data_IF_380022029825
#
_entry.id   IF_380022029825
#
_cell.length_a   1.000
_cell.length_b   1.000
_cell.length_c   1.000
_cell.angle_alpha   90.00
_cell.angle_beta   90.00
_cell.angle_gamma   90.00
#
_symmetry.space_group_name_H-M   'P 1'
#
loop_
_entity.id
_entity.type
_entity.pdbx_description
1 polymer ?
#
# COMPACT_ATOMS: atom_id res chain seq x y z
N UNK A 1 -31.50 -14.45 -26.21
CA UNK A 1 -32.35 -13.88 -24.86
C UNK A 1 -33.19 -15.71 -24.25
N UNK A 2 -33.47 -16.58 -25.18
CA UNK A 2 -34.36 -17.72 -24.46
C UNK A 2 -33.13 -18.69 -24.39
N UNK A 3 -31.80 -18.87 -24.10
CA UNK A 3 -31.17 -19.98 -23.82
C UNK A 3 -30.64 -19.02 -21.96
N UNK A 4 -30.70 -17.90 -21.84
CA UNK A 4 -30.24 -16.97 -20.69
C UNK A 4 -31.15 -17.02 -19.60
N UNK A 5 -32.65 -17.11 -19.80
CA UNK A 5 -33.71 -17.32 -19.25
C UNK A 5 -33.87 -18.85 -18.79
N UNK A 6 -33.22 -20.00 -19.55
CA UNK A 6 -33.14 -21.23 -19.23
C UNK A 6 -32.06 -21.70 -17.97
N UNK A 7 -30.74 -21.13 -18.48
CA UNK A 7 -29.84 -20.62 -17.35
C UNK A 7 -30.06 -19.91 -15.72
N UNK A 8 -31.27 -19.45 -15.66
CA UNK A 8 -31.53 -18.52 -14.84
C UNK A 8 -32.74 -19.43 -14.24
N UNK A 9 -33.53 -19.80 -14.68
CA UNK A 9 -34.43 -20.88 -14.18
C UNK A 9 -34.30 -21.99 -13.65
N UNK A 10 -33.12 -22.55 -14.34
CA UNK A 10 -32.26 -23.91 -13.59
C UNK A 10 -31.55 -23.79 -12.27
N UNK A 11 -30.87 -22.63 -12.26
CA UNK A 11 -30.55 -21.89 -10.52
C UNK A 11 -31.16 -21.64 -9.33
N UNK A 12 -33.02 -21.54 -10.34
CA UNK A 12 -33.74 -21.18 -9.04
C UNK A 12 -34.44 -22.49 -8.87
N UNK A 13 -34.67 -23.48 -9.37
CA UNK A 13 -34.97 -24.51 -8.75
C UNK A 13 -33.78 -25.49 -8.18
N UNK A 14 -32.95 -25.09 -7.66
CA UNK A 14 -31.54 -25.60 -7.26
C UNK A 14 -31.75 -24.72 -5.89
N UNK A 15 -32.30 -23.51 -5.71
CA UNK A 15 -32.81 -22.77 -4.41
C UNK A 15 -33.94 -23.46 -3.81
N UNK A 16 -34.77 -23.75 -4.43
CA UNK A 16 -36.44 -23.85 -3.64
C UNK A 16 -36.37 -25.22 -3.24
N UNK A 17 -35.15 -26.26 -3.70
CA UNK A 17 -35.24 -27.23 -2.80
C UNK A 17 -35.11 -28.08 -1.66
N UNK A 18 -34.56 -26.68 -0.62
CA UNK A 18 -34.07 -26.95 0.24
C UNK A 18 -35.52 -26.83 1.31
N UNK A 19 -36.87 -27.52 1.44
CA UNK A 19 -37.69 -27.89 2.67
C UNK A 19 -36.76 -28.04 3.33
N UNK A 20 -35.97 -27.74 4.11
CA UNK A 20 -35.84 -28.37 5.69
C UNK A 20 -36.99 -28.87 5.61
N UNK A 21 -37.18 -29.71 6.09
CA UNK A 21 -38.19 -30.68 6.75
C UNK A 21 -37.61 -30.79 8.26
N UNK A 22 -38.28 -29.78 8.75
CA UNK A 22 -37.30 -28.95 10.45
C UNK A 22 -36.75 -30.82 11.01
N UNK A 23 -35.63 -31.00 10.88
CA UNK A 23 -35.09 -31.53 11.81
C UNK A 23 -34.54 -31.07 13.17
N UNK A 24 -34.87 -29.67 13.07
CA UNK A 24 -34.80 -29.13 14.25
C UNK A 24 -35.45 -29.91 15.62
N UNK A 25 -35.92 -30.76 15.50
CA UNK A 25 -36.71 -31.58 16.59
C UNK A 25 -35.45 -33.07 16.97
N UNK A 26 -34.60 -33.26 16.43
CA UNK A 26 -33.68 -34.07 16.48
C UNK A 26 -32.28 -33.89 17.17
N UNK A 27 -31.92 -32.39 17.59
CA UNK A 27 -31.05 -32.65 18.35
C UNK A 27 -31.44 -32.00 19.92
N UNK A 28 -31.51 -33.38 20.53
CA UNK A 28 -32.30 -33.40 21.67
C UNK A 28 -30.52 -32.15 22.54
N UNK A 29 -31.06 -31.35 23.62
CA UNK A 29 -30.40 -30.64 24.13
C UNK A 29 -29.75 -30.97 25.25
N UNK A 30 -30.33 -32.53 25.12
CA UNK A 30 -29.40 -33.55 26.50
C UNK A 30 -28.07 -34.67 25.71
N UNK A 31 -27.57 -34.14 24.51
CA UNK A 31 -26.07 -34.43 24.12
C UNK A 31 -25.30 -33.16 24.16
N UNK A 32 -25.45 -32.23 24.21
CA UNK A 32 -24.45 -31.24 24.46
C UNK A 32 -24.25 -30.33 25.61
N UNK A 33 -23.05 -30.72 26.48
CA UNK A 33 -22.52 -30.54 27.82
C UNK A 33 -22.51 -28.98 27.94
N UNK A 34 -23.47 -28.25 27.71
CA UNK A 34 -23.75 -26.44 28.02
C UNK A 34 -22.83 -26.35 29.40
N UNK A 35 -22.26 -25.30 29.67
CA UNK A 35 -22.30 -25.12 30.72
C UNK A 35 -22.99 -24.23 31.62
N UNK A 36 -22.96 -24.48 33.07
CA UNK A 36 -24.58 -23.77 33.64
C UNK A 36 -24.59 -22.32 33.61
N UNK A 37 -23.09 -21.62 33.95
CA UNK A 37 -23.01 -20.14 33.22
C UNK A 37 -23.49 -19.56 32.35
N UNK A 38 -23.82 -20.29 31.14
CA UNK A 38 -24.09 -20.29 29.67
C UNK A 38 -25.12 -20.22 29.58
N UNK A 39 -26.40 -20.85 30.03
CA UNK A 39 -27.55 -21.03 29.91
C UNK A 39 -28.47 -19.75 29.68
N UNK A 40 -28.53 -18.81 30.82
CA UNK A 40 -28.92 -17.82 31.11
C UNK A 40 -29.13 -16.76 29.94
N UNK A 41 -27.62 -16.53 28.94
CA UNK A 41 -27.27 -15.71 28.12
C UNK A 41 -27.97 -17.06 26.73
N UNK A 42 -27.84 -18.07 26.71
CA UNK A 42 -28.58 -18.96 25.50
C UNK A 42 -29.69 -18.89 25.37
N UNK A 43 -30.55 -18.53 26.76
CA UNK A 43 -32.22 -18.14 26.71
C UNK A 43 -32.49 -16.50 26.36
N UNK A 44 -31.45 -15.98 26.41
CA UNK A 44 -32.15 -14.41 26.37
C UNK A 44 -31.80 -14.25 24.76
N UNK A 45 -30.95 -14.75 24.16
CA UNK A 45 -30.07 -14.38 23.13
C UNK A 45 -30.06 -15.73 21.84
N UNK A 46 -30.35 -16.81 22.13
CA UNK A 46 -30.66 -17.75 21.08
C UNK A 46 -29.24 -18.43 21.03
N UNK A 47 -27.94 -17.65 21.59
CA UNK A 47 -26.54 -18.46 21.24
C UNK A 47 -25.73 -18.14 22.71
N UNK A 48 -24.68 -18.80 22.88
CA UNK A 48 -23.38 -17.67 23.86
C UNK A 48 -22.04 -17.95 22.81
N UNK A 49 -20.86 -16.93 23.14
CA UNK A 49 -19.88 -16.32 22.90
C UNK A 49 -18.97 -17.62 23.94
N UNK A 50 -17.87 -18.29 23.35
CA UNK A 50 -17.08 -18.84 23.87
C UNK A 50 -15.35 -18.76 23.28
N UNK A 51 -14.70 -18.24 23.85
CA UNK A 51 -13.53 -18.24 23.76
C UNK A 51 -12.44 -19.36 22.92
N UNK A 52 -12.25 -19.62 22.01
CA UNK A 52 -11.69 -20.81 21.08
C UNK A 52 -9.86 -20.66 21.70
N UNK A 53 -9.26 -21.71 21.91
CA UNK A 53 -7.95 -21.90 22.46
C UNK A 53 -7.24 -22.41 20.45
N UNK A 54 -8.46 -22.68 19.87
CA UNK A 54 -7.60 -22.59 18.08
C UNK A 54 -7.16 -21.67 17.47
N UNK A 55 -5.64 -21.79 16.93
CA UNK A 55 -5.27 -20.42 16.21
C UNK A 55 -5.66 -20.05 14.71
N UNK A 56 -6.87 -20.89 14.18
CA UNK A 56 -7.37 -20.88 13.42
C UNK A 56 -8.82 -21.95 13.20
N UNK A 57 -9.66 -21.19 12.25
CA UNK A 57 -10.77 -21.89 12.12
C UNK A 57 -11.11 -23.47 11.65
N UNK A 58 -9.79 -23.93 10.48
CA UNK A 58 -9.65 -25.08 10.69
C UNK A 58 -9.80 -26.34 11.60
N UNK A 59 -8.65 -26.08 12.16
CA UNK A 59 -8.56 -26.69 13.46
C UNK A 59 -9.74 -26.64 14.32
N UNK A 60 -10.54 -26.36 14.35
CA UNK A 60 -11.59 -26.07 15.01
C UNK A 60 -12.41 -26.67 14.57
N UNK A 61 -12.30 -26.28 13.06
CA UNK A 61 -13.78 -27.53 12.83
C UNK A 61 -13.61 -29.26 12.11
N UNK A 62 -12.09 -29.22 11.95
CA UNK A 62 -11.89 -30.07 12.40
C UNK A 62 -11.87 -31.16 13.79
N UNK A 63 -12.08 -30.62 14.74
CA UNK A 63 -12.36 -31.03 16.26
C UNK A 63 -13.48 -31.21 16.02
N UNK A 64 -14.68 -30.58 15.92
CA UNK A 64 -16.10 -30.61 15.95
C UNK A 64 -16.32 -32.05 14.96
N UNK A 65 -15.85 -31.83 14.01
CA UNK A 65 -16.17 -33.14 13.30
C UNK A 65 -15.98 -34.75 14.31
N UNK A 66 -14.61 -34.45 14.29
CA UNK A 66 -14.14 -35.83 15.12
C UNK A 66 -14.82 -36.10 16.23
N UNK A 67 -15.18 -34.95 16.92
CA UNK A 67 -16.10 -35.23 18.29
C UNK A 67 -17.55 -35.52 17.60
N UNK A 68 -17.66 -35.17 16.32
CA UNK A 68 -19.29 -35.80 16.44
C UNK A 68 -20.37 -34.38 16.60
N UNK A 69 -19.76 -32.89 16.90
CA UNK A 69 -20.55 -32.16 17.20
C UNK A 69 -21.54 -31.68 15.85
N UNK A 70 -22.53 -31.01 15.99
CA UNK A 70 -22.95 -30.30 15.18
C UNK A 70 -22.45 -29.15 14.59
N UNK A 71 -21.92 -28.81 13.25
CA UNK A 71 -21.25 -27.78 13.04
C UNK A 71 -22.17 -26.93 12.20
N UNK A 72 -21.82 -25.87 11.97
CA UNK A 72 -22.71 -24.78 11.41
C UNK A 72 -21.21 -23.71 10.63
N UNK A 73 -21.28 -24.02 9.37
CA UNK A 73 -20.22 -23.50 8.05
C UNK A 73 -20.79 -22.08 8.20
N UNK A 74 -20.26 -21.14 8.01
CA UNK A 74 -20.08 -19.70 7.79
C UNK A 74 -19.34 -18.93 6.93
N UNK A 75 -19.64 -17.90 5.99
CA UNK A 75 -18.90 -17.47 4.69
C UNK A 75 -17.67 -17.33 5.32
N UNK A 76 -17.38 -17.03 6.95
CA UNK A 76 -16.23 -16.58 7.18
C UNK A 76 -14.90 -17.64 7.08
N UNK A 77 -15.47 -18.91 7.02
CA UNK A 77 -14.48 -19.55 6.15
C UNK A 77 -13.52 -19.46 5.01
N UNK A 78 -14.35 -19.20 4.32
CA UNK A 78 -14.45 -18.31 2.85
C UNK A 78 -13.31 -17.64 3.10
N UNK A 79 -13.51 -16.46 3.84
CA UNK A 79 -13.12 -15.28 4.05
C UNK A 79 -11.81 -15.41 4.34
N UNK A 80 -11.03 -16.17 5.49
CA UNK A 80 -10.78 -16.55 6.07
C UNK A 80 -9.50 -17.23 5.01
N UNK A 81 -10.01 -18.44 4.24
CA UNK A 81 -8.89 -18.54 3.41
C UNK A 81 -8.45 -17.65 1.93
N UNK A 82 -9.67 -16.65 1.77
CA UNK A 82 -9.42 -15.63 0.70
C UNK A 82 -8.25 -14.78 1.08
N UNK A 83 -8.47 -14.56 1.98
CA UNK A 83 -7.23 -13.86 3.25
C UNK A 83 -5.70 -14.37 3.65
N UNK A 84 -5.81 -15.61 3.86
CA UNK A 84 -4.18 -16.54 3.41
C UNK A 84 -4.16 -16.79 2.17
N UNK A 85 -4.67 -16.83 1.02
CA UNK A 85 -3.89 -16.86 -0.63
C UNK A 85 -3.88 -15.58 -0.70
N UNK A 86 -4.36 -13.94 -0.70
CA UNK A 86 -4.00 -13.16 -0.60
C UNK A 86 -3.00 -12.34 -0.35
N UNK A 87 -2.39 -12.59 1.04
CA UNK A 87 -1.49 -12.74 1.61
C UNK A 87 -0.42 -13.26 1.40
N UNK A 88 -0.59 -14.28 0.93
CA UNK A 88 0.59 -15.26 0.33
C UNK A 88 0.83 -14.99 -0.81
N UNK A 89 -0.07 -14.62 -1.69
CA UNK A 89 0.20 -14.30 -3.44
C UNK A 89 0.72 -13.01 -3.36
N UNK A 90 0.88 -11.83 -2.25
CA UNK A 90 1.14 -10.94 -2.23
C UNK A 90 2.47 -10.61 -1.94
N UNK A 91 2.84 -11.47 -0.97
CA UNK A 91 3.55 -12.11 -0.44
C UNK A 91 5.39 -12.20 -1.10
N UNK A 92 4.65 -13.22 -1.72
CA UNK A 92 5.40 -13.87 -3.12
C UNK A 92 5.60 -12.85 -4.32
N UNK A 93 5.06 -12.18 -4.58
CA UNK A 93 4.76 -11.28 -5.68
C UNK A 93 6.10 -10.28 -4.78
N UNK A 94 6.00 -9.44 -3.78
CA UNK A 94 6.32 -8.58 -3.07
C UNK A 94 7.93 -8.89 -3.20
N UNK A 95 8.75 -10.41 -2.81
CA UNK A 95 9.61 -10.99 -2.68
C UNK A 95 10.12 -10.88 -4.13
N UNK A 96 9.72 -11.87 -4.70
CA UNK A 96 9.88 -12.18 -6.15
C UNK A 96 9.87 -11.72 -7.16
N UNK A 97 9.77 -10.51 -7.21
CA UNK A 97 9.17 -9.48 -8.40
C UNK A 97 8.95 -8.19 -8.07
N UNK A 98 8.29 -7.64 -7.42
CA UNK A 98 8.17 -5.82 -6.97
C UNK A 98 9.38 -5.53 -5.98
N UNK A 99 10.40 -6.06 -5.48
CA UNK A 99 11.67 -5.49 -5.02
C UNK A 99 12.52 -5.04 -6.35
N UNK A 100 12.58 -6.03 -6.83
CA UNK A 100 13.42 -5.96 -8.04
C UNK A 100 13.10 -4.69 -8.90
N UNK A 101 11.85 -4.98 -9.30
CA UNK A 101 11.14 -4.33 -10.05
C UNK A 101 11.37 -2.48 -9.13
N UNK A 102 10.96 -2.43 -8.38
CA UNK A 102 11.35 -1.24 -7.30
C UNK A 102 12.91 -0.71 -6.98
N UNK A 103 13.77 -1.36 -7.04
CA UNK A 103 15.22 -1.23 -7.05
C UNK A 103 15.84 -0.72 -8.07
N UNK A 104 15.33 -1.53 -9.36
CA UNK A 104 15.28 -0.89 -10.88
C UNK A 104 14.97 0.28 -11.36
N UNK A 105 13.51 0.79 -10.77
CA UNK A 105 13.06 1.74 -11.06
C UNK A 105 13.60 2.81 -10.10
N UNK A 106 13.72 2.69 -9.10
CA UNK A 106 14.96 3.55 -7.95
C UNK A 106 16.48 3.88 -8.49
N UNK A 107 16.97 2.77 -8.73
CA UNK A 107 18.43 2.85 -9.18
C UNK A 107 18.48 3.65 -10.13
N UNK A 108 17.31 3.90 -11.36
CA UNK A 108 17.46 3.97 -12.80
C UNK A 108 17.26 5.87 -12.26
N UNK A 109 16.01 6.30 -11.46
CA UNK A 109 16.10 7.77 -11.53
C UNK A 109 16.70 8.11 -10.00
N UNK A 110 17.22 7.70 -9.34
CA UNK A 110 18.19 8.60 -8.86
C UNK A 110 19.81 8.43 -9.91
N UNK A 111 19.94 7.74 -10.71
CA UNK A 111 21.39 8.13 -11.88
C UNK A 111 20.53 9.00 -12.47
N UNK A 112 19.91 8.90 -13.03
CA UNK A 112 19.19 9.84 -14.05
C UNK A 112 19.24 11.48 -13.38
N UNK A 113 18.54 11.26 -12.21
CA UNK A 113 18.54 13.05 -11.36
C UNK A 113 19.71 13.65 -10.66
N UNK A 114 20.36 12.62 -10.79
CA UNK A 114 21.67 13.21 -9.90
C UNK A 114 22.84 13.38 -11.00
N UNK A 115 22.64 12.81 -12.70
CA UNK A 115 23.61 13.86 -13.41
C UNK A 115 22.90 14.77 -13.55
N UNK A 116 21.36 14.79 -13.94
CA UNK A 116 21.27 16.10 -14.01
C UNK A 116 20.87 17.45 -13.15
N UNK A 117 21.22 17.01 -11.64
CA UNK A 117 21.29 17.76 -10.54
C UNK A 117 23.53 18.91 -11.01
N UNK A 118 24.01 17.08 -11.33
CA UNK A 118 25.27 18.05 -11.22
C UNK A 118 25.43 18.93 -12.97
N UNK A 119 24.76 18.34 -13.80
CA UNK A 119 24.98 19.24 -15.16
C UNK A 119 24.26 20.61 -14.79
N UNK A 120 23.16 20.92 -14.29
CA UNK A 120 22.14 21.85 -14.02
C UNK A 120 23.13 23.38 -13.53
N UNK A 121 23.28 23.87 -14.64
CA UNK A 121 23.47 25.59 -14.40
C UNK A 121 22.86 26.73 -13.68
N UNK A 122 21.30 26.72 -14.17
CA UNK A 122 20.19 27.65 -13.51
C UNK A 122 20.49 26.74 -12.23
N UNK A 123 20.19 27.84 -10.93
CA UNK A 123 19.93 27.52 -9.59
C UNK A 123 18.79 27.10 -9.24
N UNK A 124 17.65 27.51 -9.94
CA UNK A 124 16.22 26.75 -9.44
C UNK A 124 16.09 25.30 -10.20
N UNK A 125 16.48 24.96 -10.77
CA UNK A 125 16.24 23.93 -11.47
C UNK A 125 17.22 23.04 -11.14
N UNK A 126 18.66 23.13 -10.52
CA UNK A 126 19.79 22.73 -9.76
C UNK A 126 18.94 22.10 -8.34
N UNK A 127 18.41 23.09 -7.65
CA UNK A 127 17.54 22.78 -6.46
C UNK A 127 16.40 21.49 -6.69
N UNK A 128 15.70 21.74 -8.19
CA UNK A 128 14.35 20.78 -8.05
C UNK A 128 14.79 19.18 -8.25
N UNK A 129 16.20 19.15 -8.91
CA UNK A 129 16.93 18.13 -9.18
C UNK A 129 17.38 17.54 -7.83
N UNK A 130 18.30 18.76 -7.12
CA UNK A 130 18.16 17.60 -5.75
C UNK A 130 17.61 17.49 -5.19
N UNK A 131 16.30 17.23 -5.09
CA UNK A 131 15.12 17.20 -4.31
C UNK A 131 14.72 15.96 -4.77
N UNK A 132 14.84 15.60 -6.30
CA UNK A 132 14.44 14.89 -6.84
C UNK A 132 15.50 13.42 -6.83
N UNK A 133 16.74 13.85 -6.51
CA UNK A 133 17.76 12.84 -6.01
C UNK A 133 17.82 12.39 -4.81
N UNK A 134 17.40 13.41 -4.03
CA UNK A 134 17.05 13.03 -2.58
C UNK A 134 16.10 12.13 -2.19
N UNK A 135 14.79 12.32 -2.98
CA UNK A 135 13.80 11.40 -3.38
C UNK A 135 13.68 9.64 -3.41
N UNK A 136 14.45 10.13 -4.40
CA UNK A 136 15.29 8.19 -4.51
C UNK A 136 16.42 7.85 -4.17
N UNK A 137 16.92 8.74 -3.33
CA UNK A 137 18.12 8.04 -3.29
C UNK A 137 17.59 7.52 -1.58
N UNK A 138 17.14 8.29 -0.86
CA UNK A 138 16.60 7.16 0.71
C UNK A 138 15.72 6.17 0.39
N UNK A 139 15.21 5.84 -0.69
CA UNK A 139 14.70 4.23 -0.79
C UNK A 139 15.38 3.66 -0.94
N UNK A 140 16.92 3.83 -1.83
CA UNK A 140 17.89 3.50 -2.50
C UNK A 140 18.54 2.60 -1.53
N UNK A 141 18.70 3.54 -0.34
CA UNK A 141 20.01 2.63 1.32
C UNK A 141 19.08 1.55 1.52
N UNK A 142 17.96 1.41 1.12
CA UNK A 142 17.22 0.38 1.71
C UNK A 142 17.13 -0.77 0.70
N UNK A 143 16.95 -0.27 -0.87
CA UNK A 143 16.63 -1.38 -2.00
C UNK A 143 18.19 -1.66 -2.18
N UNK A 144 19.15 -1.15 -1.42
CA UNK A 144 20.53 -1.70 -2.26
C UNK A 144 21.74 -1.54 -1.37
N UNK A 145 22.02 -2.66 -1.08
CA UNK A 145 23.14 -2.63 0.50
C UNK A 145 24.63 -2.27 -0.03
N UNK A 146 24.85 -1.81 -1.34
CA UNK A 146 26.26 -1.42 -1.35
C UNK A 146 26.10 0.10 -1.67
N UNK A 147 25.07 0.61 -1.73
CA UNK A 147 24.83 2.05 -1.98
C UNK A 147 25.03 3.10 -0.92
N UNK A 148 26.31 3.76 -1.54
CA UNK A 148 26.99 4.79 -1.01
C UNK A 148 26.75 6.53 -0.80
N UNK A 149 25.93 6.85 -0.14
CA UNK A 149 25.30 8.74 -0.80
C UNK A 149 26.45 9.29 -0.91
N UNK A 150 26.30 10.27 -2.34
CA UNK A 150 27.79 11.41 -1.97
C UNK A 150 27.54 11.99 -1.13
N UNK A 151 28.90 12.63 -1.03
CA UNK A 151 29.43 13.42 0.19
C UNK A 151 28.50 15.03 0.56
N UNK A 152 28.22 15.28 -0.81
CA UNK A 152 27.09 16.31 -0.84
C UNK A 152 25.91 16.20 -0.48
N UNK A 153 25.38 14.93 -0.54
CA UNK A 153 24.05 14.26 0.18
C UNK A 153 23.96 14.09 1.39
N UNK A 154 24.73 13.17 1.96
CA UNK A 154 25.01 12.18 3.16
C UNK A 154 24.84 12.69 3.95
N UNK A 155 24.33 14.21 4.59
CA UNK A 155 23.28 14.47 5.82
C UNK A 155 22.17 15.00 5.75
N UNK A 156 21.40 15.03 4.25
CA UNK A 156 20.60 14.73 4.46
C UNK A 156 19.61 13.69 4.38
N UNK A 157 20.49 12.60 3.67
CA UNK A 157 19.92 11.04 3.87
C UNK A 157 19.79 10.22 4.73
N UNK A 158 21.20 10.63 5.48
CA UNK A 158 21.35 10.03 6.88
C UNK A 158 20.61 10.29 8.07
N UNK A 159 19.90 12.34 7.72
CA UNK A 159 19.33 12.57 8.65
C UNK A 159 17.39 11.91 8.27
N UNK A 160 17.02 11.70 7.10
CA UNK A 160 15.92 10.89 7.14
C UNK A 160 16.16 9.52 7.27
N UNK A 161 16.95 9.38 7.30
CA UNK A 161 17.55 7.66 7.68
C UNK A 161 17.03 7.23 9.08
N UNK A 162 17.67 8.48 9.98
CA UNK A 162 17.89 8.30 11.17
C UNK A 162 16.27 8.78 11.64
N UNK A 163 15.35 9.46 11.07
CA UNK A 163 13.80 9.71 11.40
C UNK A 163 13.21 8.32 11.19
N UNK A 164 13.35 7.73 9.82
CA UNK A 164 12.38 6.36 9.68
C UNK A 164 12.87 5.17 10.33
N UNK A 165 14.38 5.07 11.43
CA UNK A 165 14.71 4.09 11.67
C UNK A 165 14.00 4.15 13.47
N UNK A 166 13.88 5.73 13.92
CA UNK A 166 13.58 6.06 14.91
C UNK A 166 12.20 5.19 15.45
N UNK A 167 11.30 5.71 14.03
CA UNK A 167 9.88 5.54 14.23
C UNK A 167 9.21 6.33 15.24
N UNK A 168 9.34 7.96 15.71
CA UNK A 168 8.69 8.30 16.55
C UNK A 168 7.82 9.58 16.70
N UNK A 169 6.62 8.55 15.23
CA UNK A 169 6.19 9.71 14.94
C UNK A 169 6.03 10.76 13.93
N UNK A 170 5.11 11.73 14.40
CA UNK A 170 5.14 13.07 13.62
C UNK A 170 6.85 13.73 13.70
N UNK A 171 7.37 14.30 12.65
CA UNK A 171 8.71 15.00 12.63
C UNK A 171 8.66 15.80 11.45
N UNK A 172 9.35 16.81 10.94
CA UNK A 172 9.54 17.60 9.72
C UNK A 172 10.84 16.91 8.96
N UNK A 173 10.09 16.66 7.76
CA UNK A 173 11.06 15.98 6.65
C UNK A 173 12.29 16.83 6.32
N UNK A 174 13.87 16.78 6.66
CA UNK A 174 14.47 17.03 6.46
C UNK A 174 15.15 17.90 4.84
N UNK A 175 14.45 16.82 4.12
CA UNK A 175 14.46 16.89 2.66
C UNK A 175 13.37 17.64 1.98
N UNK A 176 12.01 17.61 2.68
CA UNK A 176 11.04 17.84 2.27
C UNK A 176 10.62 19.43 2.74
N UNK A 177 10.65 19.53 3.80
CA UNK A 177 10.87 20.77 5.18
C UNK A 177 9.13 20.65 5.41
N UNK A 178 8.03 19.50 5.07
CA UNK A 178 6.85 19.22 5.28
C UNK A 178 6.85 18.00 6.73
N UNK A 179 5.83 18.01 7.58
CA UNK A 179 5.51 16.85 8.87
C UNK A 179 5.32 15.97 8.40
N UNK A 180 5.81 14.72 8.22
CA UNK A 180 5.79 13.58 7.89
C UNK A 180 5.43 12.46 9.16
N UNK A 181 4.88 11.65 8.96
CA UNK A 181 4.37 10.21 10.42
C UNK A 181 5.65 9.46 10.21
N UNK A 182 6.87 9.33 10.61
CA UNK A 182 7.51 8.15 10.85
C UNK A 182 7.23 7.10 11.46
N UNK A 183 6.23 6.84 12.27
CA UNK A 183 5.94 5.93 12.95
C UNK A 183 5.12 4.45 11.97
N UNK A 184 4.95 5.37 10.98
CA UNK A 184 3.98 4.32 9.55
C UNK A 184 5.15 2.90 9.18
N UNK A 185 6.88 3.79 9.12
CA UNK A 185 7.74 3.56 8.49
C UNK A 185 8.13 1.83 9.52
N UNK A 186 8.00 1.96 10.61
CA UNK A 186 7.52 0.35 11.29
C UNK A 186 7.01 -0.59 10.87
N UNK A 187 7.44 -1.75 10.44
CA UNK A 187 7.36 -3.14 9.86
C UNK A 187 6.34 -3.97 10.97
N UNK A 188 5.44 -4.44 9.80
CA UNK A 188 3.96 -5.28 10.93
C UNK A 188 3.91 -6.05 9.67
N UNK A 189 3.54 -7.05 10.37
CA UNK A 189 2.76 -8.51 9.77
C UNK A 189 3.72 -9.21 8.83
N UNK A 190 3.78 -9.89 7.86
CA UNK A 190 4.65 -10.56 7.33
C UNK A 190 5.68 -9.98 6.64
N UNK A 191 6.12 -8.12 7.36
CA UNK A 191 7.40 -7.74 6.83
C UNK A 191 8.22 -7.81 7.53
N UNK A 192 7.97 -8.57 9.06
CA UNK A 192 8.59 -8.63 10.07
C UNK A 192 9.78 -9.97 9.99
N UNK A 193 9.51 -11.08 9.08
CA UNK A 193 9.58 -12.11 8.38
C UNK A 193 10.64 -12.52 8.22
N UNK A 194 12.02 -11.43 7.33
CA UNK A 194 12.66 -11.29 6.99
C UNK A 194 13.44 -10.03 6.74
N UNK A 195 14.57 -10.02 6.25
CA UNK A 195 15.17 -8.32 6.26
C UNK A 195 15.11 -7.87 4.92
N UNK A 196 15.28 -8.68 3.83
CA UNK A 196 15.02 -8.02 2.47
C UNK A 196 13.49 -7.59 2.66
N UNK A 197 12.23 -8.38 3.20
CA UNK A 197 10.71 -7.66 3.39
C UNK A 197 10.71 -6.15 4.17
N UNK A 198 11.87 -6.23 5.26
CA UNK A 198 12.15 -5.19 6.14
C UNK A 198 12.32 -3.96 5.14
N UNK A 199 13.46 -4.16 4.30
CA UNK A 199 13.50 -3.44 3.71
C UNK A 199 12.80 -2.88 2.51
N UNK A 200 12.54 -3.78 2.05
CA UNK A 200 11.12 -3.45 0.73
C UNK A 200 10.11 -2.63 1.36
N UNK A 201 9.62 -2.86 2.54
CA UNK A 201 8.42 -2.22 3.51
C UNK A 201 8.60 -0.60 3.47
N UNK A 202 10.22 -0.25 4.18
CA UNK A 202 10.66 1.04 4.44
C UNK A 202 10.99 1.82 3.20
N UNK A 203 11.00 1.19 2.08
CA UNK A 203 11.17 1.73 0.92
C UNK A 203 10.06 2.17 -0.03
N UNK A 204 8.94 1.18 0.17
CA UNK A 204 7.63 0.96 -0.60
C UNK A 204 6.78 1.81 0.28
N UNK A 205 6.78 2.47 1.90
CA UNK A 205 6.19 3.09 2.62
C UNK A 205 6.43 4.23 2.21
N UNK A 206 7.85 4.82 2.06
CA UNK A 206 8.42 6.02 1.33
C UNK A 206 7.53 6.57 0.30
N UNK A 207 7.33 5.74 -0.76
CA UNK A 207 7.15 6.72 -1.97
C UNK A 207 5.48 6.18 -1.96
N UNK A 208 4.78 5.38 -0.49
CA UNK A 208 3.07 5.45 -0.57
C UNK A 208 2.82 6.78 0.44
N UNK A 209 3.53 7.41 1.04
CA UNK A 209 3.93 8.39 1.90
C UNK A 209 4.53 9.82 1.17
N UNK A 210 5.57 9.90 0.70
CA UNK A 210 6.22 10.75 0.68
C UNK A 210 5.67 11.58 -0.54
N UNK A 211 4.50 12.42 -1.14
CA UNK A 211 4.00 13.11 -1.67
C UNK A 211 4.75 14.38 -2.82
N UNK A 212 4.47 14.77 -3.60
CA UNK A 212 4.83 15.70 -4.25
C UNK A 212 3.27 16.99 -4.26
N UNK A 213 3.27 17.53 -3.63
CA UNK A 213 1.89 18.68 -3.15
C UNK A 213 1.67 19.26 -4.04
N UNK A 214 0.74 19.43 -4.97
CA UNK A 214 0.23 20.69 -5.84
C UNK A 214 -0.14 21.81 -4.82
N UNK A 215 -0.51 21.93 -3.38
CA UNK A 215 -1.39 22.90 -2.53
C UNK A 215 -0.82 22.22 -1.31
N UNK A 216 0.68 22.53 -0.81
CA UNK A 216 0.96 21.79 0.53
C UNK A 216 0.66 23.01 1.55
N UNK A 217 -0.62 22.33 1.97
CA UNK A 217 -0.87 23.14 3.05
C UNK A 217 -0.16 23.43 4.17
N UNK A 218 -0.52 25.23 5.37
CA UNK A 218 0.74 25.60 5.86
C UNK A 218 0.57 24.73 7.27
N UNK A 219 -0.82 23.41 7.84
CA UNK A 219 -0.95 22.73 8.52
C UNK A 219 0.33 21.55 7.90
N UNK A 220 0.40 21.42 7.08
CA UNK A 220 1.97 20.26 6.53
C UNK A 220 3.07 21.14 6.86
N UNK A 221 3.31 22.69 6.51
CA UNK A 221 4.63 22.98 6.11
C UNK A 221 4.92 23.55 7.38
N UNK A 222 3.92 24.53 8.65
CA UNK A 222 3.85 25.25 9.35
C UNK A 222 4.77 27.00 8.80
N UNK A 223 4.63 26.94 7.03
CA UNK A 223 5.43 28.20 6.69
C UNK A 223 4.25 29.08 6.08
N UNK A 224 4.70 30.15 5.69
CA UNK A 224 4.10 31.53 4.99
C UNK A 224 4.35 31.00 3.52
N UNK A 225 5.50 30.14 2.90
CA UNK A 225 5.91 30.53 1.86
C UNK A 225 5.00 29.25 1.07
N UNK A 226 4.07 29.21 1.26
CA UNK A 226 3.31 27.60 0.46
C UNK A 226 3.56 27.44 -1.18
N UNK A 227 3.72 28.59 -1.52
CA UNK A 227 3.42 28.99 -3.11
C UNK A 227 4.91 28.47 -3.60
N UNK A 228 5.92 29.18 -2.96
CA UNK A 228 7.07 28.45 -3.76
C UNK A 228 7.60 27.01 -3.66
N UNK A 229 6.94 26.35 -2.29
CA UNK A 229 7.39 24.85 -1.99
C UNK A 229 6.33 24.35 -3.07
N UNK A 230 5.35 24.66 -3.16
CA UNK A 230 3.98 24.55 -4.63
C UNK A 230 5.08 24.17 -5.53
N UNK A 231 5.39 25.38 -6.47
CA UNK A 231 5.88 25.11 -7.83
C UNK A 231 6.96 24.72 -7.79
N UNK A 232 8.03 24.13 -6.61
CA UNK A 232 9.22 23.37 -6.84
C UNK A 232 8.68 22.16 -6.94
N UNK A 233 7.60 21.37 -5.78
CA UNK A 233 6.81 20.29 -6.02
C UNK A 233 5.98 19.82 -7.63
N UNK A 234 5.17 20.62 -8.08
CA UNK A 234 4.52 20.48 -9.03
C UNK A 234 6.08 20.25 -9.94
N UNK A 235 7.06 21.39 -10.54
CA UNK A 235 8.02 21.01 -11.26
C UNK A 235 8.92 19.52 -11.04
N UNK A 236 8.96 19.62 -9.76
CA UNK A 236 9.79 18.03 -9.42
C UNK A 236 8.81 16.99 -9.92
N UNK A 237 7.62 17.30 -9.75
CA UNK A 237 6.99 15.82 -10.40
C UNK A 237 6.52 16.02 -11.94
N UNK A 238 6.20 16.80 -12.58
CA UNK A 238 6.41 17.22 -14.06
C UNK A 238 7.86 16.45 -14.87
N UNK A 239 8.88 16.62 -13.63
CA UNK A 239 10.28 16.17 -14.20
C UNK A 239 10.43 14.28 -13.87
N UNK A 240 9.71 14.09 -13.13
CA UNK A 240 9.94 12.74 -12.68
C UNK A 240 8.94 12.09 -13.64
N UNK A 241 7.77 12.33 -13.98
CA UNK A 241 6.67 11.95 -14.91
C UNK A 241 7.45 11.86 -16.68
N UNK A 242 8.17 13.04 -16.78
CA UNK A 242 8.62 13.14 -17.59
C UNK A 242 9.72 12.35 -18.30
N UNK A 243 10.53 12.25 -17.44
CA UNK A 243 11.86 11.31 -17.12
C UNK A 243 11.16 9.51 -16.97
N UNK A 244 10.37 9.55 -16.71
CA UNK A 244 9.30 7.79 -16.51
C UNK A 244 8.67 7.52 -17.86
N UNK A 245 7.80 8.82 -18.35
CA UNK A 245 7.09 8.69 -19.75
C UNK A 245 8.33 8.89 -21.31
N UNK A 246 9.16 9.78 -21.52
CA UNK A 246 10.40 9.61 -22.15
C UNK A 246 11.30 8.13 -21.75
N UNK A 247 11.08 7.37 -21.22
CA UNK A 247 11.96 6.08 -20.97
C UNK A 247 10.79 4.72 -20.88
N UNK A 248 10.65 4.00 -22.21
CA UNK A 248 10.27 2.81 -21.91
C UNK A 248 10.30 1.66 -21.23
N UNK A 249 11.49 1.53 -20.89
CA UNK A 249 11.64 0.35 -19.53
C UNK A 249 11.18 0.59 -18.20
N UNK A 250 11.31 1.96 -18.30
CA UNK A 250 10.86 2.74 -16.41
C UNK A 250 9.36 2.67 -16.63
N UNK A 251 8.89 3.35 -18.09
CA UNK A 251 7.38 3.42 -18.27
C UNK A 251 6.77 1.84 -18.15
N UNK A 252 7.08 0.98 -18.42
CA UNK A 252 7.31 -0.56 -18.15
C UNK A 252 7.22 -1.25 -17.02
N UNK A 253 8.47 -0.63 -15.98
CA UNK A 253 8.25 -1.12 -14.68
C UNK A 253 7.68 -0.41 -13.70
N UNK A 254 6.78 1.22 -14.14
CA UNK A 254 6.00 2.09 -13.28
C UNK A 254 4.72 1.12 -13.40
N UNK A 255 4.10 0.33 -14.84
CA UNK A 255 3.36 -0.05 -14.88
C UNK A 255 2.77 -1.22 -14.18
N UNK A 256 3.73 -2.17 -14.42
CA UNK A 256 4.08 -2.82 -13.75
C UNK A 256 3.74 -2.69 -12.07
N UNK A 257 4.71 -2.11 -11.19
CA UNK A 257 4.40 -1.72 -9.94
C UNK A 257 3.05 -1.41 -9.87
N UNK A 258 2.61 -0.16 -10.35
CA UNK A 258 1.00 0.26 -10.41
C UNK A 258 0.16 -0.49 -10.06
N UNK A 259 -0.16 -1.08 -11.24
CA UNK A 259 -0.95 -2.50 -11.46
C UNK A 259 -1.35 -3.21 -10.44
N UNK A 260 -0.07 -4.01 -9.95
CA UNK A 260 -0.27 -4.68 -8.86
C UNK A 260 -0.58 -4.33 -8.00
N UNK A 261 0.15 -2.90 -7.44
CA UNK A 261 -0.10 -2.30 -6.05
C UNK A 261 -1.70 -1.75 -5.89
N UNK A 262 -2.58 -1.24 -7.26
CA UNK A 262 -4.15 -0.95 -7.66
C UNK A 262 -4.79 -2.16 -7.15
N UNK A 263 -4.17 -3.30 -7.84
CA UNK A 263 -5.27 -4.37 -7.30
C UNK A 263 -5.54 -5.30 -6.10
N UNK A 264 -4.05 -4.96 -5.13
CA UNK A 264 -4.16 -5.53 -3.39
C UNK A 264 -4.55 -4.63 -2.59
N UNK A 265 -3.83 -3.28 -3.27
CA UNK A 265 -3.89 -2.18 -1.96
C UNK A 265 -5.02 -1.23 -2.38
N UNK A 266 -5.38 -0.88 -3.65
CA UNK A 266 -6.61 -0.43 -4.21
C UNK A 266 -6.24 1.62 -4.82
N UNK A 267 -6.67 1.92 -5.31
CA UNK A 267 -6.28 3.04 -6.62
C UNK A 267 -5.33 4.18 -5.42
N UNK A 268 -4.09 4.68 -5.68
CA UNK A 268 -3.84 5.61 -5.46
C UNK A 268 -4.38 7.00 -5.29
N UNK A 269 -4.22 7.30 -4.02
CA UNK A 269 -5.34 9.02 -3.77
C UNK A 269 -4.11 9.97 -4.32
N UNK A 270 -2.96 9.75 -4.38
CA UNK A 270 -1.67 10.41 -5.29
C UNK A 270 -2.02 10.68 -6.76
N UNK A 271 -1.51 12.03 -7.33
CA UNK A 271 -1.84 11.73 -8.75
C UNK A 271 -0.71 10.73 -9.51
N UNK A 272 -1.15 10.11 -10.13
CA UNK A 272 -0.24 8.76 -11.43
C UNK A 272 -0.14 9.37 -11.91
N UNK A 273 1.00 8.71 -12.81
CA UNK A 273 1.32 9.22 -14.01
C UNK A 273 0.14 9.04 -15.30
N UNK A 274 -0.94 8.41 -15.28
CA UNK A 274 -2.33 7.98 -15.60
C UNK A 274 -2.72 9.24 -15.13
N UNK A 275 -3.05 10.04 -14.55
CA UNK A 275 -3.21 11.38 -14.64
C UNK A 275 -2.77 12.30 -15.14
N UNK A 276 -1.63 12.54 -15.62
CA UNK A 276 -0.50 13.42 -15.92
C UNK A 276 -0.69 13.22 -17.07
N UNK A 277 -0.53 11.76 -17.80
CA UNK A 277 -1.40 11.48 -19.45
C UNK A 277 -2.45 12.06 -19.83
N UNK A 278 -3.41 12.42 -18.64
CA UNK A 278 -4.62 13.19 -18.96
C UNK A 278 -4.25 14.77 -19.43
N UNK A 279 -3.07 15.37 -18.94
CA UNK A 279 -3.15 16.95 -19.04
C UNK A 279 -2.09 17.22 -19.67
N UNK A 280 -2.52 18.45 -20.11
CA UNK A 280 -1.55 19.31 -21.18
C UNK A 280 -0.01 19.80 -20.48
N UNK A 281 1.05 18.74 -20.21
CA UNK A 281 2.16 19.48 -19.66
C UNK A 281 2.57 20.88 -19.94
N UNK A 282 2.93 21.80 -19.36
CA UNK A 282 3.66 22.98 -19.33
C UNK A 282 4.81 22.89 -20.52
N UNK A 283 4.73 23.62 -21.64
CA UNK A 283 5.75 23.47 -22.57
C UNK A 283 7.20 24.31 -21.64
N UNK A 284 7.17 25.32 -21.03
CA UNK A 284 7.62 25.86 -20.41
C UNK A 284 7.74 25.44 -18.73
N UNK A 285 8.95 24.58 -18.25
CA UNK A 285 8.81 24.65 -16.73
C UNK A 285 9.94 25.59 -16.15
N UNK A 286 10.32 26.56 -16.46
CA UNK A 286 10.63 27.88 -16.12
C UNK A 286 9.99 29.41 -15.53
N UNK A 287 8.33 29.07 -15.94
CA UNK A 287 7.26 29.99 -16.31
C UNK A 287 6.48 29.43 -14.54
N UNK A 288 6.71 29.72 -13.51
CA UNK A 288 6.02 29.82 -12.15
C UNK A 288 4.77 30.52 -12.95
N UNK A 289 4.30 30.96 -13.18
CA UNK A 289 2.78 31.57 -13.50
C UNK A 289 2.07 30.10 -14.74
N UNK A 290 2.86 29.76 -15.46
CA UNK A 290 2.41 28.59 -16.11
C UNK A 290 2.47 27.34 -15.20
N UNK A 291 3.01 27.31 -14.40
CA UNK A 291 3.30 26.05 -13.60
C UNK A 291 2.36 26.48 -12.02
N UNK A 292 1.75 27.57 -11.43
CA UNK A 292 0.73 27.57 -10.74
C UNK A 292 -0.57 27.31 -11.68
N UNK A 293 -0.78 27.41 -12.60
CA UNK A 293 -1.89 27.72 -13.80
C UNK A 293 -1.83 26.29 -13.93
N UNK A 294 -0.85 25.46 -13.67
CA UNK A 294 -1.04 23.76 -14.37
C UNK A 294 -2.25 23.35 -13.77
N UNK A 295 -2.55 23.52 -12.58
CA UNK A 295 -3.23 23.21 -11.38
C UNK A 295 -5.01 23.98 -10.97
N UNK A 296 -4.77 25.39 -11.99
CA UNK A 296 -6.17 25.39 -11.88
C UNK A 296 -7.36 24.61 -12.90
#
# INVERSE_FOLDING_TARGET
MKRLIFTILFLIVIFNSCSSKSELSKISINDVNIPNDKIDFLELNGFYLEKTEYKNPFNLYEQLDKNKEPILITVDLTLYSMHLIFDYTLRELEMNSLYDSLKILTETMYKISYTKYKEANDPKIKEIYHLITLYFAVPLLYLDTNFLPPPDLNELIESEHELIEAHKGFSISPVFSYKEDYSQYYPRGHYTTNEKLKCYFKAFMWYGRIGFYFSPDKILTGKSNSEELAIKMIKGSIIIYSAIENNKRLKVIWNYINNITEFYVGISDDLTLNYYNSLTIPKDINDDMLIMKFID
#
